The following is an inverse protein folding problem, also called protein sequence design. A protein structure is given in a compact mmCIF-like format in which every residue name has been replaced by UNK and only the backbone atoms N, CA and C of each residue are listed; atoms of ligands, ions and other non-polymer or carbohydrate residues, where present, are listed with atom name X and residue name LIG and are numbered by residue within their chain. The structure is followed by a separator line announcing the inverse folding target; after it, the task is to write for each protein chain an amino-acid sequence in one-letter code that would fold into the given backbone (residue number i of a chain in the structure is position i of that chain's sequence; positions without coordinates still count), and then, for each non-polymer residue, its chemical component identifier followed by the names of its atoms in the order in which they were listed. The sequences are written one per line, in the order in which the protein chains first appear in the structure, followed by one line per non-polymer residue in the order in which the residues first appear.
data_IF_180774393298
#
_entry.id   IF_180774393298
#
_cell.length_a   1.000
_cell.length_b   1.000
_cell.length_c   1.000
_cell.angle_alpha   90.00
_cell.angle_beta   90.00
_cell.angle_gamma   90.00
#
_symmetry.space_group_name_H-M   'P 1'
#
loop_
_entity.id
_entity.type
_entity.pdbx_description
1 polymer ?
#
# COMPACT_ATOMS: atom_id res chain seq x y z
N UNK A 1 -35.92 19.26 19.60
CA UNK A 1 -35.97 18.44 18.57
C UNK A 1 -34.29 17.70 19.63
N UNK A 2 -34.16 16.38 19.38
CA UNK A 2 -33.53 15.96 19.84
C UNK A 2 -32.25 15.70 19.22
N UNK A 3 -31.00 16.38 19.40
CA UNK A 3 -29.67 16.18 19.10
C UNK A 3 -29.06 14.32 19.26
N UNK A 4 -29.44 13.51 17.91
CA UNK A 4 -28.43 12.87 18.18
C UNK A 4 -26.85 12.72 18.23
N UNK A 5 -26.07 12.41 19.62
CA UNK A 5 -25.05 12.65 19.51
C UNK A 5 -24.48 11.46 18.31
N UNK A 6 -23.72 11.80 17.72
CA UNK A 6 -22.41 10.38 17.06
C UNK A 6 -21.86 10.10 18.30
N UNK A 7 -21.87 8.86 18.28
CA UNK A 7 -21.35 7.58 19.45
C UNK A 7 -20.27 8.17 18.29
N UNK A 8 -18.91 8.13 19.23
CA UNK A 8 -17.45 7.49 18.55
C UNK A 8 -17.75 6.65 18.04
N UNK A 9 -17.31 6.42 17.08
CA UNK A 9 -16.76 5.24 15.94
C UNK A 9 -15.68 4.21 16.92
N UNK A 10 -16.10 3.34 17.44
CA UNK A 10 -15.27 2.61 18.60
C UNK A 10 -13.93 2.16 17.85
N UNK A 11 -13.06 1.86 18.88
CA UNK A 11 -11.96 1.17 18.70
C UNK A 11 -12.12 0.17 17.45
N UNK A 12 -11.58 0.64 16.71
CA UNK A 12 -11.02 -0.49 15.39
C UNK A 12 -10.05 -1.53 16.14
N UNK A 13 -10.23 -2.92 15.97
CA UNK A 13 -9.75 -4.25 16.55
C UNK A 13 -8.03 -3.10 16.31
N UNK A 14 -7.21 -3.44 17.15
CA UNK A 14 -5.82 -3.19 16.51
C UNK A 14 -5.25 -4.33 16.18
N UNK A 15 -4.78 -3.95 14.83
CA UNK A 15 -4.53 -4.53 13.57
C UNK A 15 -3.42 -5.40 14.11
N UNK A 16 -3.65 -6.74 14.13
CA UNK A 16 -2.80 -7.67 14.77
C UNK A 16 -1.44 -7.74 14.26
N UNK A 17 -0.73 -7.54 14.82
CA UNK A 17 0.98 -8.13 14.45
C UNK A 17 0.52 -9.04 13.45
N UNK A 18 1.67 -9.58 12.84
CA UNK A 18 1.91 -10.59 12.06
C UNK A 18 2.15 -12.00 12.32
N UNK A 19 1.87 -11.98 13.98
CA UNK A 19 2.56 -13.51 15.00
C UNK A 19 1.37 -14.77 14.40
N UNK A 20 1.41 -14.93 13.46
CA UNK A 20 0.77 -16.38 12.96
C UNK A 20 1.07 -17.12 11.95
N UNK A 21 2.54 -17.05 11.49
CA UNK A 21 3.05 -17.66 10.40
C UNK A 21 3.95 -18.70 11.66
N UNK A 22 3.38 -20.09 11.43
CA UNK A 22 4.21 -21.11 12.22
C UNK A 22 5.42 -21.45 12.58
N UNK A 23 5.75 -21.48 13.35
CA UNK A 23 7.20 -21.75 14.34
C UNK A 23 7.96 -22.94 13.21
N UNK A 24 8.84 -22.18 11.90
CA UNK A 24 9.29 -23.17 11.05
C UNK A 24 10.87 -22.37 10.83
N UNK A 25 11.79 -23.09 11.48
CA UNK A 25 13.19 -23.11 11.41
C UNK A 25 13.93 -23.31 10.34
N UNK A 26 13.54 -22.30 9.39
CA UNK A 26 14.19 -22.38 8.06
C UNK A 26 13.49 -20.89 6.68
N UNK A 27 14.28 -19.82 6.52
CA UNK A 27 13.51 -18.91 6.15
C UNK A 27 12.42 -18.35 6.52
N UNK A 28 12.38 -17.03 7.20
CA UNK A 28 11.58 -16.45 7.52
C UNK A 28 10.17 -16.29 6.55
N UNK A 29 9.25 -17.22 6.77
CA UNK A 29 7.62 -16.73 6.04
C UNK A 29 7.49 -15.82 6.48
N UNK A 30 7.90 -14.38 5.72
CA UNK A 30 6.67 -13.77 5.96
C UNK A 30 5.53 -14.22 5.52
N UNK A 31 4.21 -14.31 6.00
CA UNK A 31 2.77 -13.88 6.05
C UNK A 31 2.16 -12.64 6.79
N UNK A 32 1.35 -12.22 5.65
CA UNK A 32 1.09 -10.96 6.43
C UNK A 32 -0.26 -10.43 5.49
N UNK A 33 -1.04 -9.52 5.71
CA UNK A 33 -2.03 -8.56 4.47
C UNK A 33 -1.03 -7.47 4.02
N UNK A 34 -1.09 -7.15 2.74
CA UNK A 34 -0.63 -6.16 1.75
C UNK A 34 -1.41 -5.26 1.83
N UNK A 35 -1.90 -4.63 1.36
CA UNK A 35 -3.01 -3.60 1.29
C UNK A 35 -2.78 -2.76 -0.01
N UNK A 36 -3.25 -2.64 -1.00
CA UNK A 36 -3.08 -1.64 -2.17
C UNK A 36 -4.02 -1.03 -2.19
N UNK A 37 -4.44 0.41 -2.31
CA UNK A 37 -5.33 1.41 -2.50
C UNK A 37 -6.06 0.99 -3.78
N UNK A 38 -7.77 1.35 -3.64
CA UNK A 38 -8.22 1.38 -4.57
C UNK A 38 -8.81 3.17 -5.03
N UNK A 39 -9.13 3.39 -5.97
CA UNK A 39 -9.53 4.49 -6.84
C UNK A 39 -10.97 5.10 -5.27
N UNK A 40 -11.84 4.30 -5.26
CA UNK A 40 -12.37 4.56 -4.10
C UNK A 40 -12.43 4.66 -2.49
N UNK A 41 -11.18 4.44 -2.34
CA UNK A 41 -10.63 4.45 -1.00
C UNK A 41 -10.04 5.74 -1.08
N UNK A 42 -9.16 6.30 -1.70
CA UNK A 42 -8.28 7.57 -1.49
C UNK A 42 -8.97 8.37 -2.93
N UNK A 43 -9.71 8.31 -3.85
CA UNK A 43 -9.53 9.27 -4.83
C UNK A 43 -8.83 8.56 -6.33
N UNK A 44 -9.09 9.21 -7.93
CA UNK A 44 -8.65 8.73 -8.94
C UNK A 44 -7.97 9.96 -8.96
N UNK A 45 -6.60 9.97 -9.92
CA UNK A 45 -6.10 11.64 -10.25
C UNK A 45 -5.97 12.32 -9.40
N UNK A 46 -6.48 13.36 -10.23
CA UNK A 46 -6.49 14.79 -9.46
C UNK A 46 -7.07 14.93 -8.31
N UNK A 47 -8.43 14.16 -8.12
CA UNK A 47 -9.74 13.47 -7.07
C UNK A 47 -9.00 13.33 -5.43
N UNK A 48 -7.55 12.20 -5.86
CA UNK A 48 -7.00 11.70 -4.78
C UNK A 48 -6.34 13.04 -3.85
N UNK A 49 -6.33 13.33 -3.24
CA UNK A 49 -5.71 14.01 -1.96
C UNK A 49 -4.46 13.82 -0.79
N UNK A 50 -3.22 13.79 -0.30
CA UNK A 50 -2.96 13.56 0.51
C UNK A 50 -3.14 13.73 1.81
N UNK A 51 -4.34 13.97 2.02
CA UNK A 51 -5.19 13.81 3.65
C UNK A 51 -5.82 12.22 3.20
N UNK A 52 -6.28 12.04 1.94
CA UNK A 52 -6.96 10.61 1.84
C UNK A 52 -5.53 9.73 1.86
N UNK A 53 -4.81 9.87 1.21
CA UNK A 53 -3.62 8.77 1.18
C UNK A 53 -3.22 8.39 3.18
N UNK A 54 -2.78 9.94 3.41
CA UNK A 54 -2.49 9.03 4.80
C UNK A 54 -2.96 9.00 6.09
N UNK A 55 -4.65 8.98 5.52
CA UNK A 55 -5.80 8.43 6.38
C UNK A 55 -5.79 6.73 5.92
N UNK A 56 -5.57 6.36 4.49
CA UNK A 56 -4.94 4.92 4.21
C UNK A 56 -4.25 4.54 4.68
N UNK A 57 -3.01 5.18 5.10
CA UNK A 57 -2.02 4.27 4.90
C UNK A 57 -2.09 4.04 6.82
N UNK A 58 -2.08 5.24 7.58
CA UNK A 58 -2.63 4.92 8.89
C UNK A 58 -3.14 3.85 9.70
N UNK A 59 -3.95 3.58 8.64
CA UNK A 59 -4.74 1.91 8.65
C UNK A 59 -4.33 0.51 8.53
N UNK A 60 -3.67 0.65 6.73
CA UNK A 60 -3.72 0.12 6.06
C UNK A 60 -2.14 -0.43 5.70
N UNK A 61 -1.11 0.22 6.33
CA UNK A 61 0.41 0.62 6.35
C UNK A 61 0.57 1.78 4.92
N UNK A 62 1.97 1.39 4.44
CA UNK A 62 2.45 2.43 3.71
C UNK A 62 1.98 1.50 2.03
N UNK A 63 1.67 2.68 1.13
CA UNK A 63 1.83 2.60 -0.17
C UNK A 63 3.29 2.65 -0.18
N UNK A 64 3.05 2.78 -1.90
CA UNK A 64 4.36 2.78 -2.79
C UNK A 64 5.42 2.26 -2.22
N UNK A 65 5.39 0.77 -1.54
CA UNK A 65 6.23 0.17 -0.77
C UNK A 65 6.57 -0.88 -1.23
N UNK A 66 8.16 -1.48 -0.98
CA UNK A 66 8.51 -2.53 -1.16
C UNK A 66 8.52 -3.79 0.03
N UNK A 67 8.38 -4.92 -0.26
CA UNK A 67 8.24 -5.88 0.85
C UNK A 67 9.34 -6.78 0.33
N UNK A 68 10.00 -7.83 0.75
CA UNK A 68 11.11 -8.70 0.95
C UNK A 68 10.58 -10.08 1.23
N UNK A 69 9.84 -10.90 0.29
CA UNK A 69 9.49 -12.15 1.01
C UNK A 69 10.65 -13.28 1.15
N UNK A 70 12.01 -13.02 0.55
CA UNK A 70 13.21 -13.83 0.46
C UNK A 70 14.44 -13.00 0.44
N UNK A 71 15.40 -13.57 0.08
CA UNK A 71 16.46 -12.96 -0.29
C UNK A 71 16.19 -12.44 -2.31
N UNK A 72 15.59 -13.37 -2.72
CA UNK A 72 15.10 -13.19 -4.39
C UNK A 72 14.10 -12.65 -4.94
N UNK A 73 12.57 -12.86 -3.79
CA UNK A 73 11.48 -12.24 -4.53
C UNK A 73 11.05 -11.21 -3.50
N UNK A 74 10.23 -9.81 -4.27
CA UNK A 74 10.19 -8.65 -3.87
C UNK A 74 8.74 -8.10 -4.01
N UNK A 75 7.74 -8.16 -3.27
CA UNK A 75 6.50 -7.79 -3.62
C UNK A 75 6.57 -6.33 -3.62
N UNK A 76 6.08 -5.29 -4.79
CA UNK A 76 6.15 -4.22 -4.37
C UNK A 76 4.57 -3.36 -4.84
N UNK A 77 3.66 -2.69 -4.03
CA UNK A 77 2.94 -2.48 -4.05
C UNK A 77 2.57 -0.96 -4.66
N UNK A 78 2.20 -0.78 -5.46
CA UNK A 78 1.89 1.09 -6.33
C UNK A 78 0.14 1.26 -6.20
N UNK A 79 0.39 2.62 -5.45
CA UNK A 79 -1.02 3.90 -5.88
C UNK A 79 -0.82 4.16 -7.26
N UNK A 80 -1.51 3.04 -8.17
CA UNK A 80 -1.73 3.37 -9.60
C UNK A 80 -2.57 4.30 -10.06
N UNK A 81 -3.18 5.10 -8.98
CA UNK A 81 -4.74 6.21 -9.12
C UNK A 81 -3.71 7.12 -9.57
N UNK A 82 -3.24 7.78 -8.87
CA UNK A 82 -1.63 8.80 -9.21
C UNK A 82 -1.33 8.98 -10.23
N UNK A 83 -1.36 7.96 -11.19
CA UNK A 83 -0.03 7.76 -12.31
C UNK A 83 -0.73 8.54 -13.40
N UNK A 84 -2.21 8.72 -13.68
CA UNK A 84 -2.63 9.54 -14.85
C UNK A 84 -2.43 10.92 -14.36
N UNK A 85 -2.28 11.28 -13.71
CA UNK A 85 -1.92 12.79 -13.09
C UNK A 85 -2.61 13.25 -11.73
N UNK A 86 -2.07 13.99 -10.98
CA UNK A 86 -2.74 14.27 -9.77
C UNK A 86 -2.36 15.96 -9.65
N UNK A 87 -3.27 16.27 -8.66
CA UNK A 87 -3.46 17.69 -8.58
C UNK A 87 -1.93 18.21 -8.03
N UNK A 88 -1.85 17.45 -7.07
CA UNK A 88 0.16 17.44 -6.04
C UNK A 88 0.52 16.33 -6.95
N UNK A 89 1.78 17.56 -7.81
CA UNK A 89 2.34 16.55 -8.83
C UNK A 89 3.81 15.13 -7.66
N UNK A 90 3.76 16.06 -6.47
CA UNK A 90 4.58 15.02 -5.24
C UNK A 90 3.90 13.78 -5.24
N UNK A 91 2.82 13.84 -5.49
CA UNK A 91 1.62 12.21 -5.35
C UNK A 91 2.14 11.13 -6.42
N UNK A 92 2.56 11.93 -7.85
CA UNK A 92 2.48 11.47 -9.03
C UNK A 92 3.78 11.08 -9.14
N UNK A 93 5.15 11.73 -8.15
CA UNK A 93 6.70 11.15 -8.43
C UNK A 93 6.51 10.16 -7.97
N UNK A 94 6.17 9.55 -6.35
CA UNK A 94 6.32 8.28 -5.38
C UNK A 94 6.23 7.49 -6.36
N UNK A 95 4.75 7.26 -6.92
CA UNK A 95 4.47 5.59 -7.56
C UNK A 95 5.57 5.16 -8.95
N UNK A 96 5.60 6.85 -9.46
CA UNK A 96 6.96 6.05 -10.93
C UNK A 96 7.81 6.17 -10.10
N UNK A 97 8.74 6.85 -9.37
CA UNK A 97 9.51 6.63 -8.56
C UNK A 97 9.97 5.01 -8.23
N UNK A 98 8.62 4.01 -7.47
CA UNK A 98 8.44 3.22 -6.59
C UNK A 98 8.46 2.23 -8.20
N UNK A 99 7.51 2.12 -9.68
CA UNK A 99 7.91 1.99 -10.23
C UNK A 99 9.45 1.54 -11.45
N UNK A 100 10.36 2.52 -11.35
CA UNK A 100 11.45 2.27 -12.07
C UNK A 100 12.60 1.63 -11.17
N UNK A 101 12.01 1.67 -9.60
CA UNK A 101 13.07 1.19 -8.63
C UNK A 101 12.83 -0.81 -8.63
N UNK A 102 11.32 -0.71 -9.11
CA UNK A 102 10.87 -2.13 -9.37
C UNK A 102 11.29 -3.04 -10.46
N UNK A 103 11.53 -2.11 -11.77
CA UNK A 103 12.41 -2.25 -12.93
C UNK A 103 13.66 -2.85 -12.88
N UNK A 104 14.54 -1.95 -11.86
CA UNK A 104 16.04 -2.12 -11.54
C UNK A 104 15.97 -2.97 -10.85
N UNK A 105 15.29 -3.52 -9.81
CA UNK A 105 14.97 -5.12 -8.96
C UNK A 105 15.20 -6.01 -9.68
N UNK A 106 14.27 -6.03 -10.85
CA UNK A 106 14.03 -7.00 -11.77
C UNK A 106 15.58 -7.44 -13.07
N UNK A 107 16.24 -6.22 -13.32
CA UNK A 107 17.61 -6.02 -13.80
C UNK A 107 18.63 -6.91 -12.90
N UNK A 108 18.42 -6.61 -11.93
CA UNK A 108 19.56 -7.01 -10.72
C UNK A 108 19.30 -8.17 -10.12
N UNK A 109 18.00 -9.44 -11.01
CA UNK A 109 17.73 -10.74 -10.95
C UNK A 109 17.25 -10.61 -10.33
N UNK A 110 15.99 -10.02 -8.97
CA UNK A 110 14.92 -10.43 -8.52
C UNK A 110 13.45 -10.70 -8.94
N UNK A 111 13.32 -11.57 -8.48
CA UNK A 111 11.55 -11.71 -8.89
C UNK A 111 10.85 -10.73 -8.19
N UNK A 112 10.18 -10.16 -9.76
CA UNK A 112 9.61 -8.67 -8.68
C UNK A 112 8.27 -9.36 -8.94
N UNK A 113 7.26 -9.17 -7.82
CA UNK A 113 5.76 -9.47 -7.55
C UNK A 113 5.17 -8.20 -7.20
N UNK A 114 4.69 -7.19 -8.79
CA UNK A 114 4.22 -6.23 -8.64
C UNK A 114 2.49 -6.07 -8.48
N UNK A 115 2.34 -5.48 -7.36
CA UNK A 115 0.34 -5.24 -6.83
C UNK A 115 -0.23 -3.81 -6.55
N UNK A 116 -1.07 -3.57 -7.75
CA UNK A 116 -1.71 -2.92 -8.18
C UNK A 116 -3.30 -2.88 -8.08
N UNK A 117 -4.11 -1.52 -8.82
CA UNK A 117 -5.54 -1.59 -8.29
C UNK A 117 -6.09 -1.53 -9.77
N UNK A 118 -5.29 -0.76 -10.03
CA UNK A 118 -5.77 -0.58 -11.92
C UNK A 118 -5.02 -0.77 -12.76
N UNK A 119 -5.00 -1.87 -13.55
CA UNK A 119 -4.10 -2.02 -14.79
C UNK A 119 -3.41 -1.19 -15.23
N UNK A 120 -1.92 -1.18 -15.60
CA UNK A 120 -1.36 -0.59 -16.49
C UNK A 120 -1.36 -0.61 -18.38
#
# INVERSE_FOLDING_TARGET
ARMKRLRSIAQLPRYMAPDSCGEGTGADRMCGVFAVNGNHDTGYGADGSRSQLDRFEAVFGKINARHYFSNHTVLVTVNAQVLDGAQDSSLEHRPWQTLRQAAQLADEGLEVVLALHIPL
#
